data_IF_516988985295
#
_entry.id   IF_516988985295
#
_cell.length_a   1.000
_cell.length_b   1.000
_cell.length_c   1.000
_cell.angle_alpha   90.00
_cell.angle_beta   90.00
_cell.angle_gamma   90.00
#
_symmetry.space_group_name_H-M   'P 1'
#
loop_
_entity.id
_entity.type
_entity.pdbx_description
1 polymer ?
#
# COMPACT_ATOMS: atom_id res chain seq x y z
N UNK A 1 -28.24 -43.04 32.10
CA UNK A 1 -27.05 -42.65 31.78
C UNK A 1 -26.62 -41.11 32.59
N UNK A 2 -26.18 -40.83 33.53
CA UNK A 2 -26.06 -39.13 34.00
C UNK A 2 -25.48 -38.24 33.33
N UNK A 3 -26.27 -37.40 32.46
CA UNK A 3 -25.38 -36.28 32.01
C UNK A 3 -24.46 -35.25 32.69
N UNK A 4 -23.88 -35.00 32.39
CA UNK A 4 -22.88 -33.87 32.84
C UNK A 4 -22.67 -32.69 32.07
N UNK A 5 -22.26 -31.53 32.60
CA UNK A 5 -21.97 -30.29 31.88
C UNK A 5 -20.50 -29.83 32.52
N UNK A 6 -19.73 -29.73 31.89
CA UNK A 6 -18.86 -28.56 32.69
C UNK A 6 -18.44 -26.99 32.11
N UNK A 7 -17.61 -26.37 32.70
CA UNK A 7 -17.42 -25.00 32.14
C UNK A 7 -15.60 -24.81 31.49
N UNK A 8 -16.01 -24.17 30.29
CA UNK A 8 -14.52 -24.34 29.61
C UNK A 8 -14.58 -22.55 29.71
N UNK A 9 -13.37 -21.69 30.26
CA UNK A 9 -12.81 -20.67 30.02
C UNK A 9 -13.66 -20.33 28.65
N UNK A 10 -12.73 -20.90 27.53
CA UNK A 10 -12.65 -20.62 26.00
C UNK A 10 -14.21 -20.84 25.14
N UNK A 11 -14.80 -21.90 25.20
CA UNK A 11 -15.91 -22.69 24.94
C UNK A 11 -17.04 -22.67 25.77
N UNK A 12 -17.26 -21.52 27.18
CA UNK A 12 -18.39 -22.46 27.50
C UNK A 12 -18.98 -22.90 28.31
N UNK A 13 -20.18 -23.21 27.93
CA UNK A 13 -21.14 -24.52 28.71
C UNK A 13 -20.77 -26.16 27.51
N UNK A 14 -20.25 -27.07 28.17
CA UNK A 14 -19.71 -27.64 27.49
C UNK A 14 -20.13 -28.87 27.97
N UNK A 15 -21.04 -29.95 27.30
CA UNK A 15 -21.98 -31.03 27.62
C UNK A 15 -22.91 -30.98 26.50
N UNK A 16 -24.24 -32.10 26.41
CA UNK A 16 -23.79 -33.48 27.55
C UNK A 16 -22.17 -34.39 27.63
N UNK A 17 -22.11 -34.94 28.55
CA UNK A 17 -20.95 -35.69 28.27
C UNK A 17 -21.36 -36.45 29.52
N UNK A 18 -20.62 -38.07 28.85
CA UNK A 18 -20.74 -39.67 30.03
C UNK A 18 -19.89 -38.79 31.65
N UNK A 19 -20.47 -39.40 32.72
CA UNK A 19 -19.54 -39.57 33.46
C UNK A 19 -18.08 -39.78 33.82
N UNK A 20 -17.85 -41.03 31.99
CA UNK A 20 -16.79 -41.68 31.87
C UNK A 20 -15.96 -40.62 30.84
N UNK A 21 -16.22 -39.95 30.23
CA UNK A 21 -15.43 -38.82 29.31
C UNK A 21 -14.71 -37.68 30.55
N UNK A 22 -16.26 -37.45 31.20
CA UNK A 22 -15.48 -36.38 32.27
C UNK A 22 -14.96 -36.93 32.78
N UNK A 23 -14.52 -37.83 33.50
CA UNK A 23 -12.73 -38.72 34.18
C UNK A 23 -11.91 -38.72 33.03
N UNK A 24 -12.11 -39.06 32.27
CA UNK A 24 -11.20 -39.30 30.55
C UNK A 24 -9.68 -37.72 30.59
N UNK A 25 -11.45 -36.92 30.47
CA UNK A 25 -10.90 -35.41 30.94
C UNK A 25 -9.68 -34.56 31.82
N UNK A 26 -10.43 -35.31 32.73
CA UNK A 26 -9.43 -34.88 34.04
C UNK A 26 -8.24 -35.72 33.92
N UNK A 27 -8.13 -37.06 33.60
CA UNK A 27 -6.87 -37.90 33.75
C UNK A 27 -6.34 -37.36 32.54
N UNK A 28 -6.33 -36.46 31.82
CA UNK A 28 -5.74 -36.31 30.39
C UNK A 28 -5.23 -34.37 30.58
N UNK A 29 -5.91 -34.12 32.12
CA UNK A 29 -5.39 -32.63 32.47
C UNK A 29 -6.37 -31.63 31.33
N UNK A 30 -6.94 -32.34 30.75
CA UNK A 30 -7.99 -30.62 29.87
C UNK A 30 -9.02 -29.90 30.99
N UNK A 31 -9.49 -30.89 32.16
CA UNK A 31 -10.27 -30.10 33.61
C UNK A 31 -9.57 -30.43 34.90
N UNK A 32 -9.61 -29.56 35.52
CA UNK A 32 -9.00 -29.43 36.94
C UNK A 32 -10.17 -29.59 37.81
N UNK A 33 -9.65 -29.48 39.03
CA UNK A 33 -10.35 -30.02 40.09
C UNK A 33 -11.44 -29.00 40.81
N UNK A 34 -10.86 -27.47 40.74
CA UNK A 34 -11.80 -26.73 40.77
C UNK A 34 -12.60 -26.15 39.66
N UNK A 35 -13.10 -26.95 38.62
CA UNK A 35 -13.77 -26.70 37.16
C UNK A 35 -14.92 -27.04 37.46
N UNK A 36 -15.87 -25.84 37.03
CA UNK A 36 -17.33 -26.00 37.48
C UNK A 36 -17.88 -27.16 36.61
N UNK A 37 -18.46 -27.52 37.68
CA UNK A 37 -19.65 -28.73 36.97
C UNK A 37 -20.67 -28.50 37.53
N UNK A 38 -22.22 -29.63 36.42
CA UNK A 38 -22.87 -29.10 36.80
C UNK A 38 -23.73 -30.61 35.63
N UNK A 39 -24.73 -31.30 36.90
CA UNK A 39 -25.79 -32.15 36.26
C UNK A 39 -27.49 -31.98 36.28
N UNK A 40 -28.10 -32.73 35.30
CA UNK A 40 -29.97 -32.36 35.94
C UNK A 40 -30.05 -32.59 37.43
N UNK A 41 -30.57 -31.92 38.13
CA UNK A 41 -30.89 -31.90 39.75
C UNK A 41 -30.10 -31.27 40.66
N UNK A 42 -29.12 -30.41 39.95
CA UNK A 42 -28.32 -29.82 40.97
C UNK A 42 -28.81 -27.90 40.94
N UNK A 43 -29.00 -27.38 41.60
CA UNK A 43 -29.69 -26.16 42.01
C UNK A 43 -28.27 -25.36 41.45
N UNK A 44 -26.78 -25.32 41.06
CA UNK A 44 -26.37 -24.49 41.02
C UNK A 44 -24.69 -25.07 40.97
N UNK A 45 -23.62 -24.42 40.01
CA UNK A 45 -22.58 -25.17 39.53
C UNK A 45 -21.60 -24.90 40.57
N UNK A 46 -20.52 -26.24 40.37
CA UNK A 46 -20.08 -27.04 41.79
C UNK A 46 -19.07 -27.64 41.04
N UNK A 47 -17.97 -26.79 41.88
CA UNK A 47 -16.60 -27.37 41.95
C UNK A 47 -16.34 -28.98 41.56
N UNK A 48 -15.54 -29.81 40.44
CA UNK A 48 -15.05 -30.95 40.13
C UNK A 48 -15.17 -32.25 41.60
N UNK A 49 -13.94 -31.67 42.24
CA UNK A 49 -13.46 -32.44 43.59
C UNK A 49 -14.62 -32.50 44.21
N UNK A 50 -16.23 -31.81 44.27
CA UNK A 50 -16.74 -32.32 45.38
C UNK A 50 -18.04 -33.79 45.04
N UNK A 51 -17.38 -33.93 43.52
CA UNK A 51 -18.07 -35.43 43.02
C UNK A 51 -17.03 -36.43 42.91
N UNK A 52 -16.09 -36.26 43.46
CA UNK A 52 -14.69 -36.91 43.21
C UNK A 52 -14.95 -38.07 43.47
N UNK A 53 -15.74 -38.58 44.51
CA UNK A 53 -16.52 -39.65 45.51
C UNK A 53 -16.99 -40.74 44.53
N UNK A 54 -18.00 -39.97 43.72
CA UNK A 54 -18.59 -39.92 42.67
C UNK A 54 -18.21 -40.70 41.73
N UNK A 55 -17.40 -39.73 40.98
CA UNK A 55 -16.97 -39.96 39.83
C UNK A 55 -15.97 -40.92 39.63
N UNK A 56 -15.15 -41.16 40.99
CA UNK A 56 -13.75 -42.37 40.78
C UNK A 56 -12.88 -41.68 40.40
N UNK A 57 -12.60 -40.27 40.80
CA UNK A 57 -11.33 -39.52 39.62
C UNK A 57 -10.00 -39.84 40.99
N UNK A 58 -9.06 -40.59 39.88
CA UNK A 58 -7.98 -41.08 40.20
C UNK A 58 -6.92 -39.78 40.95
N UNK A 59 -6.49 -39.73 42.28
CA UNK A 59 -5.54 -39.03 42.94
C UNK A 59 -5.79 -38.08 44.01
N UNK A 60 -7.26 -38.24 44.20
CA UNK A 60 -7.97 -38.06 45.38
C UNK A 60 -8.31 -38.87 46.58
N UNK A 61 -7.10 -39.71 47.42
CA UNK A 61 -7.34 -40.21 48.21
C UNK A 61 -7.55 -39.44 49.40
N UNK A 62 -8.97 -38.86 50.14
CA UNK A 62 -8.84 -38.30 51.50
C UNK A 62 -8.00 -38.89 52.46
N UNK A 63 -7.01 -38.80 52.82
CA UNK A 63 -5.73 -39.14 54.51
C UNK A 63 -7.52 -38.51 55.29
N UNK A 64 -7.80 -39.52 56.30
CA UNK A 64 -8.02 -39.18 57.16
C UNK A 64 -7.67 -38.23 58.68
N UNK A 65 -6.40 -38.06 58.31
CA UNK A 65 -5.62 -37.46 59.23
C UNK A 65 -5.29 -35.51 58.88
N UNK A 66 -6.28 -35.53 57.72
CA UNK A 66 -6.15 -33.70 57.20
C UNK A 66 -7.10 -33.03 58.16
N UNK A 67 -7.27 -31.87 58.83
CA UNK A 67 -8.14 -31.37 59.22
C UNK A 67 -8.92 -30.66 58.20
N UNK A 68 -10.00 -30.22 58.03
CA UNK A 68 -11.01 -30.38 57.24
C UNK A 68 -10.50 -28.66 56.55
N UNK A 69 -10.43 -28.54 55.41
CA UNK A 69 -9.93 -26.54 54.74
C UNK A 69 -11.29 -26.07 55.44
N UNK A 70 -10.66 -24.69 56.59
CA UNK A 70 -11.66 -23.87 56.67
C UNK A 70 -12.93 -23.12 55.38
N UNK A 71 -14.15 -23.87 55.65
CA UNK A 71 -14.97 -23.37 54.54
C UNK A 71 -14.34 -21.28 54.58
N UNK A 72 -14.05 -21.02 53.40
CA UNK A 72 -14.34 -19.24 53.33
C UNK A 72 -15.82 -19.10 53.57
N UNK A 73 -15.82 -18.08 53.48
CA UNK A 73 -17.62 -17.22 54.28
C UNK A 73 -18.34 -17.33 53.16
N UNK A 74 -19.32 -17.83 53.68
CA UNK A 74 -20.53 -17.92 52.65
C UNK A 74 -20.54 -16.82 51.91
N UNK A 75 -20.03 -16.94 50.94
CA UNK A 75 -20.16 -15.51 49.68
C UNK A 75 -21.68 -15.15 49.61
N UNK A 76 -21.60 -14.01 49.81
CA UNK A 76 -23.10 -13.36 50.34
C UNK A 76 -23.95 -13.73 49.36
N UNK A 77 -25.36 -13.98 50.03
CA UNK A 77 -25.95 -14.00 49.02
C UNK A 77 -26.54 -12.95 47.78
N UNK A 78 -26.44 -12.95 46.83
CA UNK A 78 -26.38 -12.21 45.39
C UNK A 78 -27.98 -12.48 45.82
N UNK A 79 -28.67 -10.80 46.30
CA UNK A 79 -29.81 -10.08 46.08
C UNK A 79 -30.52 -11.00 44.69
N UNK A 80 -31.13 -11.31 44.62
CA UNK A 80 -32.02 -11.61 43.13
C UNK A 80 -31.87 -10.15 42.49
N UNK A 81 -30.92 -10.25 41.57
CA UNK A 81 -30.90 -9.49 40.41
C UNK A 81 -32.03 -9.48 39.62
N UNK A 82 -33.38 -8.72 38.87
CA UNK A 82 -33.77 -8.36 37.86
C UNK A 82 -33.19 -9.57 37.23
N UNK A 83 -34.45 -10.47 36.09
CA UNK A 83 -33.87 -10.92 35.03
C UNK A 83 -32.97 -10.20 34.21
N UNK A 84 -31.80 -10.08 33.91
CA UNK A 84 -30.80 -9.63 33.21
C UNK A 84 -31.33 -9.83 31.81
N UNK A 85 -32.09 -8.93 30.87
CA UNK A 85 -32.74 -8.63 29.64
C UNK A 85 -31.41 -9.30 29.27
N UNK A 86 -31.71 -10.56 28.47
CA UNK A 86 -30.29 -11.05 27.67
C UNK A 86 -30.16 -9.44 26.54
N UNK A 87 -28.94 -9.48 26.74
CA UNK A 87 -28.42 -8.49 26.01
C UNK A 87 -28.58 -8.63 24.30
N UNK A 88 -29.44 -8.13 23.54
CA UNK A 88 -29.17 -8.71 22.32
C UNK A 88 -28.33 -9.08 21.42
N UNK A 89 -27.68 -10.43 21.62
CA UNK A 89 -26.38 -10.47 20.80
C UNK A 89 -26.49 -9.34 19.51
N UNK A 90 -25.50 -8.95 18.91
CA UNK A 90 -25.62 -8.11 17.84
C UNK A 90 -25.57 -9.57 16.67
N UNK A 91 -26.34 -9.86 15.58
CA UNK A 91 -26.59 -11.03 14.91
C UNK A 91 -25.17 -11.06 14.09
N UNK A 92 -24.97 -12.35 13.67
CA UNK A 92 -23.56 -12.57 12.97
C UNK A 92 -23.46 -11.39 11.92
N UNK A 93 -24.19 -11.02 11.25
CA UNK A 93 -24.49 -9.55 10.15
C UNK A 93 -24.00 -8.14 10.74
N UNK A 94 -24.35 -7.89 11.73
CA UNK A 94 -23.50 -6.94 12.28
C UNK A 94 -22.48 -6.65 12.47
N UNK A 95 -21.90 -7.92 13.28
CA UNK A 95 -20.07 -8.05 13.59
C UNK A 95 -19.92 -7.66 12.16
N UNK A 96 -20.03 -9.07 10.93
CA UNK A 96 -19.59 -8.50 9.91
C UNK A 96 -19.60 -6.94 9.15
N UNK A 97 -20.83 -6.30 9.76
CA UNK A 97 -20.62 -4.79 9.50
C UNK A 97 -20.14 -3.81 9.91
N UNK A 98 -19.79 -3.90 10.91
CA UNK A 98 -18.49 -3.29 12.02
C UNK A 98 -17.46 -3.48 11.55
N UNK A 99 -17.03 -4.89 11.00
CA UNK A 99 -15.92 -4.90 10.76
C UNK A 99 -15.23 -4.62 9.25
N UNK A 100 -16.44 -4.91 8.04
CA UNK A 100 -16.48 -4.14 6.64
C UNK A 100 -15.93 -2.49 7.10
N UNK A 101 -17.08 -2.21 7.86
CA UNK A 101 -16.66 -0.43 8.15
C UNK A 101 -15.54 0.34 8.80
N UNK A 102 -15.05 -0.72 9.89
CA UNK A 102 -14.08 -0.22 10.42
C UNK A 102 -12.67 -0.49 9.40
N UNK A 103 -12.85 -1.63 8.89
CA UNK A 103 -11.81 -1.80 7.50
C UNK A 103 -11.50 -0.22 6.59
N UNK A 104 -12.49 -0.22 5.91
CA UNK A 104 -12.92 0.66 4.93
C UNK A 104 -11.90 1.95 6.04
N UNK A 105 -12.82 2.34 6.90
CA UNK A 105 -12.30 3.23 7.73
C UNK A 105 -10.46 3.71 7.93
N UNK A 106 -10.10 2.60 8.14
CA UNK A 106 -8.31 2.47 8.11
C UNK A 106 -8.26 2.29 6.88
N UNK A 107 -8.69 1.35 5.87
CA UNK A 107 -7.72 1.46 4.50
C UNK A 107 -8.38 2.47 4.05
N UNK A 108 -9.41 3.53 3.64
CA UNK A 108 -9.13 4.44 2.60
C UNK A 108 -8.26 5.84 3.09
N UNK A 109 -7.96 5.83 4.24
CA UNK A 109 -7.28 7.10 4.47
C UNK A 109 -5.71 6.42 4.47
N UNK A 110 -5.65 5.31 4.51
CA UNK A 110 -4.33 4.69 3.89
C UNK A 110 -4.21 4.84 2.51
N UNK A 111 -4.62 4.77 1.62
CA UNK A 111 -4.89 4.54 0.08
C UNK A 111 -4.35 5.91 0.19
N UNK A 112 -5.49 7.43 0.40
CA UNK A 112 -5.42 8.38 0.12
C UNK A 112 -4.10 8.70 -0.02
N UNK A 113 -3.36 8.69 0.90
CA UNK A 113 -2.07 9.04 1.48
C UNK A 113 -1.08 8.44 0.76
N UNK A 114 -1.17 7.40 0.49
CA UNK A 114 -0.48 6.47 -0.51
C UNK A 114 -0.06 7.13 -2.48
N UNK A 115 -1.61 7.21 -2.46
CA UNK A 115 -2.22 8.07 -3.46
C UNK A 115 -1.17 9.05 -3.99
N UNK A 116 -1.54 10.17 -2.83
CA UNK A 116 -1.13 11.68 -2.62
C UNK A 116 0.50 12.22 -3.22
N UNK A 117 1.26 10.41 -2.92
CA UNK A 117 2.38 10.81 -2.86
C UNK A 117 2.86 9.77 -4.43
N UNK A 118 2.10 8.86 -4.90
CA UNK A 118 2.35 7.82 -6.18
C UNK A 118 1.95 8.53 -7.28
N UNK A 119 0.62 9.68 -7.15
CA UNK A 119 -0.18 9.98 -8.70
C UNK A 119 1.10 11.37 -8.82
N UNK A 120 1.67 12.28 -8.00
CA UNK A 120 2.89 13.19 -8.70
C UNK A 120 3.74 12.47 -9.34
N UNK A 121 4.40 11.60 -8.47
CA UNK A 121 5.81 11.25 -8.78
C UNK A 121 5.08 10.67 -10.16
N UNK A 122 4.42 9.68 -10.39
CA UNK A 122 3.67 9.09 -11.80
C UNK A 122 4.09 9.82 -12.97
N UNK A 123 3.17 11.13 -12.41
CA UNK A 123 2.92 12.62 -13.07
C UNK A 123 4.43 12.82 -14.22
N UNK A 124 5.15 13.02 -13.04
CA UNK A 124 6.38 13.71 -13.52
C UNK A 124 7.08 12.59 -14.39
N UNK A 125 7.12 11.18 -14.02
CA UNK A 125 7.98 10.43 -15.06
C UNK A 125 7.37 10.16 -16.52
N UNK A 126 5.62 10.56 -16.39
CA UNK A 126 5.03 10.56 -17.52
C UNK A 126 5.53 11.91 -18.56
N UNK A 127 5.56 12.92 -17.64
CA UNK A 127 6.09 14.19 -18.48
C UNK A 127 7.21 14.06 -19.17
N UNK A 128 8.19 13.46 -18.33
CA UNK A 128 9.60 13.09 -18.80
C UNK A 128 9.83 12.04 -19.65
N UNK A 129 9.11 11.08 -19.73
CA UNK A 129 8.63 10.46 -20.90
C UNK A 129 8.23 10.92 -22.33
N UNK A 130 7.29 11.73 -22.12
CA UNK A 130 6.95 12.66 -23.35
C UNK A 130 8.08 13.30 -23.87
N UNK A 131 8.97 14.13 -23.15
CA UNK A 131 9.76 14.98 -23.41
C UNK A 131 11.04 14.13 -24.21
N UNK A 132 11.24 12.63 -23.59
CA UNK A 132 12.28 11.59 -24.66
C UNK A 132 11.47 11.09 -25.62
N UNK A 133 10.46 11.39 -25.83
CA UNK A 133 9.32 10.66 -26.91
C UNK A 133 10.02 11.66 -27.93
N UNK A 134 9.68 13.45 -27.90
CA UNK A 134 9.85 14.55 -28.61
C UNK A 134 11.41 14.10 -29.41
N UNK A 135 12.50 14.47 -28.45
CA UNK A 135 13.75 14.07 -28.68
C UNK A 135 14.13 12.54 -29.74
N UNK A 136 13.09 11.53 -30.13
CA UNK A 136 13.41 10.68 -30.75
C UNK A 136 12.64 10.83 -31.72
N UNK A 137 11.60 11.44 -31.83
CA UNK A 137 10.91 11.86 -32.90
C UNK A 137 11.54 12.80 -33.60
N UNK A 138 12.28 13.87 -33.27
CA UNK A 138 12.62 14.51 -34.00
C UNK A 138 14.35 14.44 -34.61
N UNK A 139 14.26 12.91 -34.16
CA UNK A 139 16.02 12.15 -34.63
C UNK A 139 16.16 12.27 -36.40
N UNK A 140 15.16 12.53 -36.88
CA UNK A 140 15.39 12.41 -38.18
C UNK A 140 15.62 13.57 -38.86
N UNK A 141 14.75 14.38 -38.45
CA UNK A 141 15.14 15.64 -38.82
C UNK A 141 16.60 16.50 -38.49
N UNK A 142 17.14 16.31 -37.08
CA UNK A 142 18.52 16.29 -37.29
C UNK A 142 19.50 15.53 -38.09
N UNK A 143 19.16 14.05 -38.22
CA UNK A 143 20.26 13.83 -39.71
C UNK A 143 19.91 14.15 -40.76
N UNK A 144 18.81 14.91 -41.26
CA UNK A 144 18.57 16.13 -42.24
C UNK A 144 19.15 17.12 -42.09
N UNK A 145 19.62 17.80 -41.30
CA UNK A 145 19.91 19.20 -40.60
C UNK A 145 21.57 18.48 -41.25
N UNK A 146 22.10 17.16 -40.13
CA UNK A 146 23.88 17.52 -40.84
C UNK A 146 23.80 16.84 -41.57
N UNK A 147 23.04 16.46 -42.81
CA UNK A 147 23.15 15.80 -44.29
C UNK A 147 23.33 17.15 -44.69
N UNK A 148 22.18 18.12 -44.69
CA UNK A 148 22.24 19.26 -45.80
C UNK A 148 23.54 19.66 -45.21
N UNK A 149 24.06 19.99 -44.18
CA UNK A 149 25.39 20.92 -43.67
C UNK A 149 26.51 20.53 -44.30
N UNK A 150 26.56 18.77 -44.23
CA UNK A 150 27.74 18.52 -44.93
C UNK A 150 27.66 18.48 -46.57
N UNK A 151 26.92 18.72 -46.82
CA UNK A 151 26.40 19.18 -48.64
C UNK A 151 27.10 20.20 -49.07
N UNK A 152 26.19 21.41 -48.61
CA UNK A 152 26.05 22.87 -48.38
C UNK A 152 27.35 23.57 -48.26
N UNK A 153 27.96 23.24 -46.52
CA UNK A 153 29.00 23.77 -45.73
C UNK A 153 28.36 24.60 -45.42
N UNK A 154 26.86 24.97 -45.23
CA UNK A 154 25.87 25.98 -44.64
C UNK A 154 24.46 25.66 -43.99
N UNK A 155 24.28 25.78 -42.70
CA UNK A 155 22.86 25.18 -41.70
C UNK A 155 21.78 25.57 -42.79
N UNK A 156 20.77 24.63 -42.78
CA UNK A 156 19.39 24.83 -43.61
C UNK A 156 19.05 25.87 -42.72
N UNK A 157 17.85 26.94 -43.29
CA UNK A 157 16.70 27.01 -42.58
C UNK A 157 15.50 26.54 -42.68
N UNK A 158 14.41 26.74 -41.54
CA UNK A 158 12.72 26.24 -42.26
C UNK A 158 12.43 27.15 -43.72
N UNK A 159 12.15 26.56 -44.72
CA UNK A 159 11.72 26.89 -45.88
C UNK A 159 12.45 27.02 -47.23
N UNK A 160 13.94 26.40 -46.51
CA UNK A 160 15.04 25.65 -47.90
C UNK A 160 14.15 24.21 -48.48
N UNK A 161 14.71 23.86 -49.13
CA UNK A 161 14.41 22.62 -50.02
C UNK A 161 14.85 21.07 -49.14
N UNK A 162 13.71 20.85 -48.52
CA UNK A 162 13.64 19.55 -47.33
C UNK A 162 13.04 19.66 -46.06
N UNK A 163 13.30 21.29 -45.68
CA UNK A 163 13.04 21.60 -44.32
C UNK A 163 11.41 22.69 -44.42
N UNK A 164 10.39 22.34 -44.14
CA UNK A 164 9.08 22.71 -43.98
C UNK A 164 9.22 24.20 -42.99
N UNK A 165 8.18 25.01 -43.51
CA UNK A 165 7.52 26.21 -42.28
C UNK A 165 7.52 24.97 -40.79
N UNK A 166 8.35 26.21 -39.39
CA UNK A 166 8.27 26.02 -38.24
C UNK A 166 7.08 24.84 -37.79
N UNK A 167 5.89 25.63 -38.27
CA UNK A 167 4.54 24.82 -37.85
C UNK A 167 4.03 23.51 -38.31
N UNK A 168 5.08 23.24 -39.58
CA UNK A 168 4.47 22.28 -40.00
C UNK A 168 5.19 20.67 -39.77
N UNK A 169 5.99 20.93 -38.39
CA UNK A 169 6.38 20.04 -37.99
C UNK A 169 5.46 19.72 -36.49
N UNK A 170 4.53 20.48 -36.44
CA UNK A 170 3.76 20.67 -35.39
C UNK A 170 3.18 19.22 -34.49
N UNK A 171 2.94 18.84 -33.70
CA UNK A 171 2.31 17.29 -32.91
C UNK A 171 1.59 17.38 -31.98
N UNK A 172 1.33 16.39 -31.27
CA UNK A 172 0.60 16.29 -30.03
C UNK A 172 1.19 17.01 -28.80
N UNK A 173 2.38 16.55 -28.86
CA UNK A 173 4.06 17.14 -27.77
C UNK A 173 5.12 18.18 -28.39
N UNK A 174 4.88 18.35 -29.89
CA UNK A 174 5.08 19.57 -30.75
C UNK A 174 4.98 20.89 -30.91
N UNK A 175 5.04 21.81 -30.63
CA UNK A 175 4.25 22.75 -30.94
C UNK A 175 4.66 23.46 -32.15
N UNK A 176 6.03 23.40 -32.62
CA UNK A 176 7.13 23.91 -33.87
C UNK A 176 8.17 23.61 -33.38
N UNK A 177 9.14 23.32 -34.44
CA UNK A 177 10.68 23.24 -34.88
C UNK A 177 11.16 24.26 -35.79
N UNK A 178 12.28 24.82 -34.94
CA UNK A 178 13.01 25.75 -35.80
C UNK A 178 14.20 25.17 -36.45
N UNK A 179 14.30 25.18 -37.56
CA UNK A 179 16.38 25.14 -37.88
C UNK A 179 16.80 26.58 -38.22
N UNK A 180 18.08 26.54 -38.03
CA UNK A 180 19.52 27.62 -38.34
C UNK A 180 20.43 27.33 -37.97
N UNK A 181 20.86 28.27 -37.53
CA UNK A 181 22.64 28.33 -37.03
C UNK A 181 22.42 29.49 -35.74
N UNK A 182 23.41 29.04 -35.01
CA UNK A 182 23.72 30.12 -33.79
C UNK A 182 24.89 30.51 -34.16
N UNK A 183 25.21 31.31 -33.08
CA UNK A 183 26.38 32.50 -33.00
C UNK A 183 27.71 32.41 -33.07
N UNK A 184 28.14 31.23 -32.35
CA UNK A 184 29.41 30.83 -32.44
C UNK A 184 29.21 29.55 -33.07
N UNK A 185 28.59 29.80 -34.37
CA UNK A 185 28.91 28.13 -35.38
C UNK A 185 28.62 27.05 -35.21
N UNK A 186 27.98 26.86 -36.28
CA UNK A 186 27.35 25.13 -36.10
C UNK A 186 25.68 25.13 -36.49
N UNK A 187 25.21 24.51 -36.73
CA UNK A 187 23.76 24.04 -36.85
C UNK A 187 23.00 23.51 -35.38
N UNK A 188 21.80 24.45 -35.50
CA UNK A 188 20.87 23.89 -34.21
C UNK A 188 19.58 23.57 -34.80
N UNK A 189 19.03 23.27 -33.80
CA UNK A 189 17.15 23.31 -33.69
C UNK A 189 16.73 23.30 -32.58
N UNK A 190 15.92 24.28 -32.38
CA UNK A 190 14.82 24.59 -31.35
C UNK A 190 13.86 23.87 -31.65
N UNK A 191 12.93 23.42 -30.43
CA UNK A 191 11.72 22.25 -30.50
C UNK A 191 10.77 23.35 -29.22
N UNK A 192 9.67 23.72 -29.62
CA UNK A 192 8.86 24.37 -28.93
C UNK A 192 7.87 23.38 -28.58
N UNK A 193 7.39 23.25 -26.75
CA UNK A 193 7.17 21.87 -26.48
C UNK A 193 5.43 22.59 -26.04
N UNK A 194 4.40 21.48 -26.05
CA UNK A 194 2.75 21.43 -26.25
C UNK A 194 2.34 20.22 -25.25
N UNK A 195 1.43 20.24 -24.97
CA UNK A 195 0.49 19.42 -24.35
C UNK A 195 0.94 18.12 -23.74
N UNK A 196 1.80 18.40 -22.91
CA UNK A 196 3.33 17.82 -21.93
C UNK A 196 2.57 18.07 -20.92
N UNK A 197 2.82 18.68 -20.00
CA UNK A 197 2.20 19.76 -18.44
C UNK A 197 2.43 20.99 -18.57
N UNK A 198 1.89 21.77 -17.80
CA UNK A 198 1.77 23.32 -17.98
C UNK A 198 2.91 23.66 -17.61
N UNK A 199 4.03 23.01 -16.45
CA UNK A 199 5.60 23.67 -16.45
C UNK A 199 6.10 23.28 -17.88
N UNK A 200 5.48 22.51 -18.74
CA UNK A 200 6.46 21.85 -19.99
C UNK A 200 6.07 23.00 -21.32
N UNK A 201 4.63 23.18 -21.00
CA UNK A 201 4.55 23.74 -22.27
C UNK A 201 4.86 25.26 -22.70
N UNK A 202 5.12 25.26 -23.52
CA UNK A 202 5.62 26.92 -23.89
C UNK A 202 7.48 26.74 -23.87
N UNK A 203 7.89 25.64 -23.30
CA UNK A 203 9.30 25.82 -22.73
C UNK A 203 10.09 25.46 -24.42
N UNK A 204 11.22 25.46 -24.65
CA UNK A 204 12.16 24.86 -25.85
C UNK A 204 13.22 23.91 -25.22
N UNK A 205 13.24 22.88 -26.31
CA UNK A 205 14.61 22.17 -26.15
C UNK A 205 15.79 22.78 -27.47
N UNK A 206 16.86 22.84 -26.83
CA UNK A 206 17.67 22.96 -28.11
C UNK A 206 18.45 21.65 -28.38
N UNK A 207 18.82 21.33 -29.51
CA UNK A 207 19.73 20.59 -30.52
C UNK A 207 20.91 21.68 -31.22
N UNK A 208 22.63 21.75 -30.51
CA UNK A 208 23.67 21.73 -31.44
C UNK A 208 24.40 20.81 -31.52
N UNK A 209 24.35 21.05 -33.36
CA UNK A 209 25.45 20.46 -34.30
C UNK A 209 27.03 20.70 -33.65
N UNK A 210 27.68 19.84 -32.96
CA UNK A 210 29.27 19.78 -32.97
C UNK A 210 30.32 19.91 -33.77
N UNK A 211 30.14 20.84 -34.54
CA UNK A 211 31.11 20.63 -36.11
C UNK A 211 31.96 19.94 -36.23
N UNK A 212 33.14 20.04 -34.79
CA UNK A 212 34.34 19.02 -34.53
C UNK A 212 34.16 17.52 -34.45
N UNK A 213 32.89 17.54 -33.79
CA UNK A 213 32.94 15.78 -33.66
C UNK A 213 31.93 15.22 -34.22
N UNK A 214 31.06 16.07 -34.95
CA UNK A 214 29.78 15.63 -36.03
C UNK A 214 28.64 14.93 -35.11
N UNK A 215 28.57 15.53 -33.86
CA UNK A 215 27.35 15.01 -32.52
C UNK A 215 26.43 16.29 -31.96
N UNK A 216 25.02 15.69 -32.15
CA UNK A 216 24.44 16.19 -31.75
C UNK A 216 24.21 16.68 -30.10
N UNK A 217 24.51 17.94 -29.51
CA UNK A 217 24.36 17.86 -28.51
C UNK A 217 23.00 18.15 -28.11
N UNK A 218 22.23 17.46 -26.79
CA UNK A 218 20.90 18.17 -26.29
C UNK A 218 21.53 19.36 -25.41
N UNK A 219 20.53 19.99 -25.40
CA UNK A 219 20.60 21.17 -24.36
C UNK A 219 18.66 21.65 -23.80
N UNK A 220 18.93 21.39 -22.50
CA UNK A 220 17.18 21.48 -21.95
C UNK A 220 17.13 23.36 -22.16
N UNK A 221 17.70 23.96 -22.93
CA UNK A 221 16.67 25.10 -22.98
C UNK A 221 16.06 25.63 -22.02
N UNK A 222 14.61 25.71 -21.98
CA UNK A 222 13.64 26.21 -20.66
C UNK A 222 12.85 25.43 -20.31
N UNK A 223 13.24 24.08 -20.49
CA UNK A 223 12.68 23.40 -19.80
C UNK A 223 12.65 22.83 -18.31
N UNK A 224 12.28 22.55 -17.52
CA UNK A 224 12.90 21.79 -15.83
C UNK A 224 14.07 20.57 -15.70
N UNK A 225 14.91 20.71 -15.29
CA UNK A 225 15.42 19.81 -15.36
C UNK A 225 15.42 18.46 -14.55
N UNK A 226 14.33 18.71 -13.91
CA UNK A 226 13.03 17.28 -13.48
C UNK A 226 12.90 16.88 -14.62
N UNK A 227 12.19 17.35 -15.17
CA UNK A 227 11.70 16.64 -16.95
C UNK A 227 12.48 16.20 -18.22
N UNK A 228 13.62 16.60 -17.93
CA UNK A 228 14.96 16.27 -18.57
C UNK A 228 15.52 15.37 -18.82
N UNK A 229 15.58 14.51 -19.57
CA UNK A 229 16.83 13.09 -19.81
C UNK A 229 18.24 13.65 -19.42
N UNK A 230 18.85 12.75 -18.75
CA UNK A 230 20.20 12.59 -18.64
C UNK A 230 21.33 13.67 -19.76
N UNK A 231 20.80 12.90 -20.77
CA UNK A 231 21.58 13.41 -22.32
C UNK A 231 21.45 15.24 -22.22
N UNK A 232 20.46 15.66 -21.86
CA UNK A 232 19.74 16.97 -22.21
C UNK A 232 20.07 17.71 -21.21
N UNK A 233 20.51 17.26 -19.86
CA UNK A 233 20.64 18.33 -18.79
C UNK A 233 21.60 18.64 -18.90
N UNK A 234 21.65 20.24 -19.01
CA UNK A 234 22.49 20.92 -18.82
C UNK A 234 23.66 20.92 -17.88
N UNK A 235 24.70 20.24 -17.90
CA UNK A 235 25.92 20.69 -16.85
C UNK A 235 26.03 22.09 -17.14
N UNK A 236 25.22 22.89 -16.43
CA UNK A 236 25.61 24.27 -15.97
C UNK A 236 27.46 23.86 -15.71
N UNK A 237 28.49 24.11 -16.43
CA UNK A 237 29.86 24.42 -16.16
C UNK A 237 29.41 26.01 -15.25
N UNK A 238 29.41 25.83 -13.96
CA UNK A 238 29.23 26.75 -13.12
C UNK A 238 30.64 27.81 -13.18
N UNK A 239 30.62 28.53 -14.40
CA UNK A 239 31.58 29.50 -14.62
C UNK A 239 31.16 30.84 -15.09
N UNK A 240 30.53 31.66 -14.04
CA UNK A 240 30.53 32.33 -13.75
C UNK A 240 29.96 32.98 -12.41
N UNK A 241 30.76 33.24 -11.42
CA UNK A 241 30.35 34.48 -10.64
C UNK A 241 31.68 34.47 -9.17
N UNK A 242 32.44 35.60 -8.86
CA UNK A 242 32.80 36.85 -9.22
C UNK A 242 34.18 36.49 -8.84
#
# INVERSE_FOLDING_TARGET
MTDWYYHDPALGRVGPIAAEELRARFRDHLIRSETPVWRPGQADWSPLSQFSGELGLPGMTSDPRQPPPLNPPASHRGTNAPPATAGRGLGGCAIAAIIGVVVVVILVPVIAILAAIAIPAYQDYIHRTKVTQVIVSTATLRDGVHAYERRHDACPRNGDEGFGEPDSYASDTVASVRVGSVEEGGCAMEIALRGIAPAVDGETLFWKLDRDAGEWRCQGGSVPNKFLPAMCKSIISDESTP
#
